data_IF_517393808327
#
_entry.id   IF_517393808327
#
_cell.length_a   1.000
_cell.length_b   1.000
_cell.length_c   1.000
_cell.angle_alpha   90.00
_cell.angle_beta   90.00
_cell.angle_gamma   90.00
#
_symmetry.space_group_name_H-M   'P 1'
#
loop_
_entity.id
_entity.type
_entity.pdbx_description
1 polymer ?
#
# COMPACT_ATOMS: atom_id res chain seq x y z
N UNK A 1 -15.86 26.36 18.02
CA UNK A 1 -14.28 25.43 17.45
C UNK A 1 -14.63 24.16 18.20
N UNK A 2 -15.07 23.43 16.96
CA UNK A 2 -14.93 22.06 17.58
C UNK A 2 -13.65 21.01 17.28
N UNK A 3 -13.20 20.67 18.54
CA UNK A 3 -11.67 19.97 18.42
C UNK A 3 -12.37 18.58 18.13
N UNK A 4 -12.49 18.03 16.83
CA UNK A 4 -12.37 16.94 16.55
C UNK A 4 -11.04 15.68 17.01
N UNK A 5 -11.45 14.61 18.44
CA UNK A 5 -10.76 13.95 18.42
C UNK A 5 -10.28 12.39 17.25
N UNK A 6 -9.95 12.82 16.67
CA UNK A 6 -9.35 11.27 16.63
C UNK A 6 -9.09 10.21 17.26
N UNK A 7 -9.89 9.05 16.95
CA UNK A 7 -9.83 7.76 17.79
C UNK A 7 -8.09 7.77 18.20
N UNK A 8 -7.95 7.86 19.40
CA UNK A 8 -6.73 7.26 20.30
C UNK A 8 -6.19 6.02 20.18
N UNK A 9 -5.47 5.50 18.78
CA UNK A 9 -5.08 4.50 18.85
C UNK A 9 -3.94 4.00 20.12
N UNK A 10 -4.03 3.05 20.59
CA UNK A 10 -3.43 3.31 22.08
C UNK A 10 -2.01 2.00 21.36
N UNK A 11 -0.85 2.93 21.31
CA UNK A 11 0.24 2.51 20.59
C UNK A 11 1.08 1.26 20.84
N UNK A 12 0.44 1.31 22.18
CA UNK A 12 1.56 -0.15 22.69
C UNK A 12 1.13 -1.57 22.17
N UNK A 13 -0.18 -1.47 21.81
CA UNK A 13 -0.53 -2.67 21.51
C UNK A 13 -0.38 -3.23 19.93
N UNK A 14 0.09 -2.29 19.44
CA UNK A 14 0.46 -2.69 17.53
C UNK A 14 1.82 -2.40 17.39
N UNK A 15 2.23 -3.39 16.25
CA UNK A 15 3.03 -3.68 15.47
C UNK A 15 4.29 -2.20 15.65
N UNK A 16 5.37 -1.90 15.67
CA UNK A 16 5.66 -0.43 15.35
C UNK A 16 6.61 -0.77 14.03
N UNK A 17 6.98 0.58 13.02
CA UNK A 17 7.31 0.72 12.01
C UNK A 17 8.81 -0.15 12.27
N UNK A 18 9.19 -0.38 13.05
CA UNK A 18 10.94 -1.31 13.07
C UNK A 18 10.40 -2.72 13.28
N UNK A 19 9.21 -2.97 13.86
CA UNK A 19 9.03 -4.36 14.17
C UNK A 19 8.84 -4.64 13.09
N UNK A 20 7.73 -4.18 12.30
CA UNK A 20 7.57 -4.49 10.76
C UNK A 20 8.46 -4.99 10.37
N UNK A 21 9.53 -4.27 9.80
CA UNK A 21 10.28 -4.05 9.43
C UNK A 21 11.13 -5.03 9.41
N UNK A 22 11.70 -6.09 10.80
CA UNK A 22 12.43 -7.34 10.92
C UNK A 22 11.80 -8.00 10.16
N UNK A 23 13.25 -8.30 9.56
CA UNK A 23 13.31 -9.43 8.25
C UNK A 23 12.31 -9.06 7.10
N UNK A 24 12.03 -7.63 6.83
CA UNK A 24 11.35 -7.22 5.73
C UNK A 24 12.35 -7.75 4.27
N UNK A 25 11.73 -8.64 3.40
CA UNK A 25 12.20 -8.36 2.33
C UNK A 25 11.12 -8.08 1.03
N UNK A 26 11.70 -7.35 0.39
CA UNK A 26 11.05 -6.55 -0.92
C UNK A 26 11.30 -6.60 -1.75
N UNK A 27 11.55 -7.52 -2.80
CA UNK A 27 12.28 -7.60 -4.01
C UNK A 27 10.98 -7.06 -5.29
N UNK A 28 10.84 -5.85 -5.35
CA UNK A 28 10.69 -5.20 -6.24
C UNK A 28 10.11 -5.63 -8.08
N UNK A 29 11.03 -5.96 -8.30
CA UNK A 29 11.29 -7.78 -9.37
C UNK A 29 10.29 -8.69 -9.46
N UNK A 30 9.69 -8.91 -8.88
CA UNK A 30 9.11 -9.84 -8.20
C UNK A 30 7.10 -9.51 -8.21
N UNK A 31 7.22 -8.94 -8.29
CA UNK A 31 5.15 -7.51 -8.20
C UNK A 31 5.19 -7.33 -8.96
N UNK A 32 5.92 -6.82 -9.96
CA UNK A 32 5.77 -5.93 -11.76
C UNK A 32 4.43 -6.98 -11.97
N UNK A 33 4.15 -6.12 -13.14
CA UNK A 33 2.93 -6.41 -14.27
C UNK A 33 1.93 -6.76 -14.09
N UNK A 34 1.97 -7.58 -12.41
CA UNK A 34 0.62 -7.78 -11.63
C UNK A 34 -0.24 -6.54 -11.25
N UNK A 35 -1.65 -6.33 -11.02
CA UNK A 35 -2.30 -5.66 -10.25
C UNK A 35 -2.44 -6.45 -8.77
N UNK A 36 -2.33 -5.29 -7.79
CA UNK A 36 -2.32 -5.76 -6.03
C UNK A 36 -3.36 -5.32 -5.69
N UNK A 37 -4.25 -5.80 -4.51
CA UNK A 37 -5.39 -5.62 -3.61
C UNK A 37 -5.18 -5.80 -2.66
N UNK A 38 -5.62 -4.65 -2.02
CA UNK A 38 -5.57 -4.85 -0.29
C UNK A 38 -6.99 -5.96 0.03
N UNK A 39 -6.11 -7.16 0.36
CA UNK A 39 -7.66 -8.26 0.86
C UNK A 39 -7.84 -7.57 2.28
N UNK A 40 -6.95 -7.28 3.18
CA UNK A 40 -7.18 -7.00 4.50
C UNK A 40 -6.34 -6.05 5.31
N UNK A 41 -6.83 -5.01 5.93
CA UNK A 41 -6.00 -3.76 6.56
C UNK A 41 -5.95 -3.80 7.75
N UNK A 42 -5.37 -3.03 8.35
CA UNK A 42 -5.89 -2.56 9.78
C UNK A 42 -5.31 -0.84 10.22
N UNK A 43 -6.61 -0.14 10.27
CA UNK A 43 -6.75 1.51 10.15
C UNK A 43 -8.11 1.52 9.75
N UNK A 44 -8.52 3.08 9.74
CA UNK A 44 -9.75 3.39 9.12
C UNK A 44 -10.04 3.01 8.36
N UNK A 45 -11.51 2.87 7.81
CA UNK A 45 -12.21 2.66 7.35
C UNK A 45 -11.71 3.00 5.43
N UNK A 46 -11.02 2.09 4.85
CA UNK A 46 -10.69 2.45 3.80
C UNK A 46 -11.73 1.78 2.52
N UNK A 47 -11.93 2.21 1.20
CA UNK A 47 -11.85 1.55 -0.17
C UNK A 47 -11.20 0.66 -0.41
N UNK A 48 -11.15 -0.64 -0.76
CA UNK A 48 -10.36 -1.99 -1.63
C UNK A 48 -9.40 -0.70 -2.13
N UNK A 49 -8.19 -0.63 -1.74
CA UNK A 49 -6.83 -0.56 -2.47
C UNK A 49 -6.01 -0.76 -3.67
N UNK A 50 -5.85 -0.59 -4.67
CA UNK A 50 -5.39 -1.31 -5.69
C UNK A 50 -4.12 -0.97 -6.48
N UNK A 51 -3.19 -1.21 -6.91
CA UNK A 51 -2.25 -0.86 -7.00
C UNK A 51 -1.26 -1.67 -8.12
N UNK A 52 -0.24 -0.96 -8.73
CA UNK A 52 0.03 -1.72 -9.63
C UNK A 52 1.87 -1.14 -8.92
N UNK A 53 3.10 -1.98 -9.19
CA UNK A 53 4.53 -1.47 -9.01
C UNK A 53 4.77 -1.65 -10.72
N UNK A 54 5.50 -0.94 -10.61
CA UNK A 54 6.70 -0.27 -12.48
C UNK A 54 7.91 0.04 -11.77
N UNK A 55 9.01 -0.03 -12.71
CA UNK A 55 9.95 0.01 -12.55
C UNK A 55 10.50 1.38 -12.85
N UNK A 56 10.76 2.48 -13.20
CA UNK A 56 10.90 3.87 -13.40
C UNK A 56 11.85 3.54 -14.91
N UNK A 57 11.66 4.24 -15.69
CA UNK A 57 11.93 3.98 -16.96
C UNK A 57 13.00 5.76 -17.08
N UNK A 58 13.92 6.41 -17.54
CA UNK A 58 14.88 7.26 -18.07
C UNK A 58 13.74 8.70 -17.72
N UNK A 59 12.57 8.69 -18.75
CA UNK A 59 12.17 9.86 -19.21
C UNK A 59 10.92 10.19 -17.80
N UNK A 60 10.63 8.75 -16.91
CA UNK A 60 10.43 8.98 -16.13
C UNK A 60 10.71 9.35 -15.08
N UNK A 61 11.82 9.12 -14.49
CA UNK A 61 13.14 9.64 -13.75
C UNK A 61 13.15 11.07 -13.88
N UNK A 62 13.25 11.93 -15.50
CA UNK A 62 13.60 12.92 -15.76
C UNK A 62 12.24 14.04 -15.30
N UNK A 63 11.17 13.32 -15.92
CA UNK A 63 9.62 13.79 -15.05
C UNK A 63 9.66 13.98 -13.85
N UNK A 64 10.03 13.16 -12.99
CA UNK A 64 9.78 12.87 -11.43
C UNK A 64 10.54 13.62 -10.93
N UNK A 65 11.99 14.49 -11.23
CA UNK A 65 13.17 14.92 -10.96
C UNK A 65 12.01 16.12 -11.11
N UNK A 66 11.88 16.96 -12.32
CA UNK A 66 11.34 18.75 -12.74
C UNK A 66 10.03 18.55 -11.69
N UNK A 67 9.48 17.43 -11.91
CA UNK A 67 8.03 17.56 -10.68
C UNK A 67 8.38 17.79 -8.91
N UNK A 68 9.68 17.14 -8.37
CA UNK A 68 9.85 16.90 -6.49
C UNK A 68 10.65 17.97 -6.35
N UNK A 69 12.17 18.00 -7.11
CA UNK A 69 13.27 18.61 -7.18
C UNK A 69 12.68 19.98 -6.25
N UNK A 70 12.13 20.74 -6.76
CA UNK A 70 11.97 22.20 -6.16
C UNK A 70 10.82 22.22 -4.74
N UNK A 71 10.01 20.94 -4.70
CA UNK A 71 9.09 20.74 -3.96
C UNK A 71 9.15 19.88 -2.78
N UNK A 72 10.52 19.91 -2.55
CA UNK A 72 10.98 18.61 -1.30
C UNK A 72 11.79 19.50 -0.56
N UNK A 73 11.11 19.10 0.78
CA UNK A 73 12.25 19.80 1.99
C UNK A 73 13.60 19.15 2.20
N UNK A 74 13.68 17.89 2.09
CA UNK A 74 14.94 17.46 1.56
C UNK A 74 15.37 16.33 0.38
N UNK A 75 16.45 16.50 -0.30
CA UNK A 75 16.56 16.30 -1.54
C UNK A 75 16.26 14.70 -1.68
N UNK A 76 15.85 14.63 -3.12
CA UNK A 76 15.42 13.32 -3.23
C UNK A 76 16.61 12.38 -3.51
N UNK A 77 17.20 11.35 -3.42
CA UNK A 77 18.06 10.37 -3.35
C UNK A 77 17.74 9.41 -4.89
N UNK A 78 17.72 10.43 -6.13
CA UNK A 78 18.03 9.81 -7.16
C UNK A 78 18.70 8.36 -7.74
N UNK A 79 19.48 8.12 -6.42
CA UNK A 79 20.63 7.26 -6.92
C UNK A 79 19.76 5.96 -6.09
N UNK A 80 19.67 6.30 -5.05
CA UNK A 80 18.92 4.81 -4.47
C UNK A 80 17.76 4.27 -5.79
N UNK A 81 17.84 2.67 -5.38
CA UNK A 81 16.58 1.99 -6.34
C UNK A 81 14.64 2.55 -5.89
N UNK A 82 14.59 2.99 -7.21
CA UNK A 82 13.52 3.29 -7.03
C UNK A 82 12.22 2.47 -7.44
N UNK A 83 11.31 2.47 -7.25
CA UNK A 83 9.69 1.75 -7.97
C UNK A 83 8.42 3.18 -7.47
N UNK A 84 8.09 3.22 -8.55
CA UNK A 84 6.59 3.47 -8.78
C UNK A 84 5.40 2.86 -8.82
N UNK A 85 4.42 3.32 -7.67
CA UNK A 85 3.10 2.58 -7.12
C UNK A 85 2.10 3.05 -8.08
N UNK A 86 1.57 2.56 -9.18
CA UNK A 86 0.43 3.03 -9.45
C UNK A 86 -0.68 2.76 -8.82
N UNK A 87 -2.03 3.66 -8.86
CA UNK A 87 -3.11 3.06 -8.37
C UNK A 87 -4.23 3.36 -9.18
N UNK A 88 -5.40 2.78 -8.66
CA UNK A 88 -6.20 2.77 -9.80
C UNK A 88 -7.22 4.22 -9.90
N UNK A 89 -6.58 4.90 -9.20
CA UNK A 89 -7.45 6.35 -9.05
C UNK A 89 -6.27 6.95 -10.30
N UNK A 90 -5.30 6.43 -10.65
CA UNK A 90 -4.34 7.30 -11.71
C UNK A 90 -3.01 7.96 -10.78
N UNK A 91 -3.45 7.96 -9.60
CA UNK A 91 -2.61 8.53 -8.42
C UNK A 91 -0.96 7.70 -8.90
N UNK A 92 -0.01 8.77 -9.50
CA UNK A 92 1.46 7.56 -9.45
C UNK A 92 2.35 7.50 -8.32
N UNK A 93 2.68 7.31 -7.53
CA UNK A 93 3.38 7.55 -5.98
C UNK A 93 5.26 7.04 -6.70
N UNK A 94 5.94 7.80 -6.22
CA UNK A 94 7.67 7.71 -6.44
C UNK A 94 7.82 6.87 -4.76
N UNK A 95 8.22 5.19 -4.92
CA UNK A 95 8.79 5.28 -4.05
C UNK A 95 10.54 5.14 -4.08
N UNK A 96 11.05 5.94 -2.65
CA UNK A 96 12.35 5.59 -2.80
C UNK A 96 13.18 4.90 -1.73
N UNK A 97 14.14 4.02 -2.11
CA UNK A 97 14.49 2.85 -1.07
C UNK A 97 15.52 3.53 0.04
N UNK A 98 15.19 3.48 1.42
CA UNK A 98 15.54 4.16 2.63
C UNK A 98 17.22 3.04 3.41
N UNK A 99 17.95 2.31 2.72
CA UNK A 99 19.10 1.87 3.11
C UNK A 99 18.75 0.34 3.80
N UNK A 100 17.87 0.54 4.34
CA UNK A 100 17.47 -1.25 4.88
C UNK A 100 16.10 -1.41 4.13
N UNK A 101 16.21 -3.08 3.87
CA UNK A 101 15.15 -3.39 2.33
C UNK A 101 13.85 -3.68 2.91
N UNK A 102 12.71 -3.13 2.03
CA UNK A 102 11.69 -2.66 2.30
C UNK A 102 11.42 -1.71 3.12
N UNK A 103 12.32 -0.78 3.67
CA UNK A 103 11.96 0.94 4.19
C UNK A 103 12.28 1.59 2.38
N UNK A 104 10.68 2.21 2.67
CA UNK A 104 10.58 3.29 1.09
C UNK A 104 10.05 4.69 1.79
N UNK A 105 10.83 5.94 1.34
CA UNK A 105 9.92 7.10 1.32
C UNK A 105 9.40 7.47 0.57
N UNK A 106 8.11 7.56 0.42
CA UNK A 106 6.78 7.80 -0.57
C UNK A 106 6.70 9.09 -0.72
N UNK A 107 6.71 9.74 -2.47
CA UNK A 107 7.08 10.82 -2.87
C UNK A 107 4.97 10.76 -3.75
N UNK A 108 4.36 11.73 -3.26
CA UNK A 108 3.09 11.63 -3.84
C UNK A 108 3.24 12.73 -4.59
N UNK A 109 3.42 12.68 -6.17
CA UNK A 109 3.81 13.95 -7.03
C UNK A 109 2.48 14.73 -7.02
N UNK A 110 2.01 15.79 -7.22
CA UNK A 110 0.56 16.28 -8.13
C UNK A 110 1.38 16.94 -9.13
N UNK A 111 0.42 16.93 -10.13
CA UNK A 111 0.08 17.40 -11.34
C UNK A 111 0.05 19.08 -11.37
N UNK A 112 -0.08 19.71 -10.27
CA UNK A 112 -0.47 20.71 -10.22
C UNK A 112 0.33 21.19 -9.15
N UNK A 113 1.26 21.26 -8.94
CA UNK A 113 2.36 22.17 -7.79
C UNK A 113 2.91 23.73 -7.95
N UNK A 114 2.07 24.28 -7.34
CA UNK A 114 2.96 25.34 -7.58
C UNK A 114 4.06 25.86 -6.48
N UNK A 115 5.06 27.20 -7.10
CA UNK A 115 6.07 27.60 -6.60
C UNK A 115 5.32 27.84 -4.77
N UNK A 116 5.88 26.96 -4.11
CA UNK A 116 5.81 27.19 -2.68
C UNK A 116 4.93 26.13 -2.06
N UNK A 117 4.45 25.20 -2.76
CA UNK A 117 3.93 23.96 -2.46
C UNK A 117 4.83 23.04 -2.22
N UNK A 118 4.78 22.03 -1.05
CA UNK A 118 5.66 20.67 -0.97
C UNK A 118 4.54 19.70 -1.01
N UNK A 119 5.19 18.93 -1.58
CA UNK A 119 5.14 17.37 -1.77
C UNK A 119 5.06 16.28 -0.48
N UNK A 120 4.08 16.27 -0.41
CA UNK A 120 3.87 14.90 0.78
C UNK A 120 4.88 13.85 0.73
N UNK A 121 5.43 13.56 1.86
CA UNK A 121 6.45 12.68 2.27
C UNK A 121 5.77 11.53 3.26
N UNK A 122 5.61 10.62 2.59
CA UNK A 122 5.55 9.19 4.48
C UNK A 122 6.40 8.54 4.00
N UNK A 123 6.98 7.88 5.01
CA UNK A 123 7.64 6.73 5.43
C UNK A 123 6.77 5.52 5.66
N UNK A 124 7.00 4.30 4.86
CA UNK A 124 6.54 3.19 4.33
C UNK A 124 7.62 2.01 4.91
N UNK A 125 7.19 1.28 4.77
CA UNK A 125 7.32 -0.72 5.16
C UNK A 125 6.71 -1.59 4.33
N UNK A 126 7.82 -2.16 3.85
CA UNK A 126 7.30 -2.97 2.83
C UNK A 126 8.07 -4.57 2.89
N UNK A 127 7.21 -5.43 2.83
CA UNK A 127 7.56 -6.63 2.60
C UNK A 127 6.72 -8.02 2.00
N UNK A 128 7.40 -9.01 1.14
CA UNK A 128 6.37 -9.87 1.06
C UNK A 128 6.88 -11.04 1.95
N UNK A 129 5.46 -11.95 2.21
CA UNK A 129 5.24 -12.74 2.95
C UNK A 129 4.79 -14.17 2.18
N UNK A 130 4.86 -15.44 2.98
CA UNK A 130 3.91 -16.49 2.22
C UNK A 130 4.55 -17.34 0.88
N UNK A 131 6.06 -17.26 0.98
CA UNK A 131 6.31 -17.16 -0.11
C UNK A 131 6.70 -16.40 -1.26
N UNK A 132 6.16 -15.13 -1.13
CA UNK A 132 6.06 -13.80 -1.76
C UNK A 132 4.72 -13.99 -2.99
N UNK A 133 3.55 -14.45 -1.99
CA UNK A 133 2.35 -14.93 -2.32
C UNK A 133 1.82 -13.28 -1.89
N UNK A 134 2.38 -12.66 -0.70
CA UNK A 134 1.60 -11.56 -0.94
C UNK A 134 2.13 -10.51 -0.18
N UNK A 135 1.83 -9.55 -0.12
CA UNK A 135 2.66 -8.08 0.16
C UNK A 135 1.97 -7.22 1.76
N UNK A 136 3.20 -7.10 2.43
CA UNK A 136 2.91 -6.54 3.69
C UNK A 136 2.89 -5.14 3.22
N UNK A 137 2.43 -3.58 3.44
CA UNK A 137 2.35 -2.55 3.42
C UNK A 137 2.14 -1.46 4.78
N UNK A 138 3.17 -1.09 5.15
CA UNK A 138 2.66 0.07 6.10
C UNK A 138 3.40 1.13 6.17
N UNK A 139 2.57 1.62 6.81
CA UNK A 139 2.55 3.48 6.47
C UNK A 139 2.67 3.97 7.89
N UNK A 140 3.89 3.98 8.03
CA UNK A 140 5.05 4.26 8.99
C UNK A 140 4.11 5.95 10.20
N UNK A 141 3.74 6.88 9.28
CA UNK A 141 3.31 7.55 10.20
C UNK A 141 1.88 7.69 10.49
N UNK A 142 1.12 6.61 10.08
CA UNK A 142 -0.26 6.85 10.31
C UNK A 142 -0.73 5.61 11.01
N UNK A 143 0.43 4.56 11.03
CA UNK A 143 0.37 3.19 11.70
C UNK A 143 -0.99 2.50 11.06
N UNK A 144 -1.39 2.36 9.51
CA UNK A 144 -2.21 1.90 9.11
C UNK A 144 -1.50 0.51 7.86
N UNK A 145 -1.44 -0.64 8.32
CA UNK A 145 -1.25 -1.68 7.61
C UNK A 145 -2.19 -2.27 6.70
N UNK A 146 -1.53 -2.99 5.40
CA UNK A 146 -1.96 -3.63 4.55
C UNK A 146 -1.83 -4.92 3.74
N UNK A 147 -2.63 -5.83 3.91
CA UNK A 147 -2.18 -6.84 3.31
C UNK A 147 -2.18 -7.13 1.54
N UNK A 148 -1.70 -7.51 0.44
CA UNK A 148 -1.97 -7.32 -0.30
C UNK A 148 -1.92 -8.31 -1.10
N UNK A 149 -2.90 -8.85 -2.48
CA UNK A 149 -2.77 -10.42 -2.80
C UNK A 149 -3.02 -9.73 -4.84
N UNK A 150 -2.42 -10.90 -5.40
CA UNK A 150 -3.11 -10.98 -6.53
C UNK A 150 -4.12 -11.09 -7.18
N UNK A 151 -5.09 -10.48 -7.62
CA UNK A 151 -6.25 -11.06 -7.84
C UNK A 151 -6.68 -12.38 -8.15
N UNK A 152 -5.75 -13.01 -8.98
CA UNK A 152 -5.67 -14.60 -9.04
C UNK A 152 -5.72 -15.30 -7.68
N UNK A 153 -5.27 -15.19 -6.75
CA UNK A 153 -4.59 -15.57 -5.89
C UNK A 153 -5.91 -15.17 -4.36
N UNK A 154 -6.64 -13.75 -4.36
CA UNK A 154 -7.19 -13.70 -3.81
C UNK A 154 -7.84 -14.83 -2.73
N UNK A 155 -6.94 -15.05 -1.07
CA UNK A 155 -8.05 -16.19 -0.33
C UNK A 155 -9.49 -16.09 0.09
N UNK A 156 -9.87 -17.84 0.02
CA UNK A 156 -11.20 -17.68 0.27
C UNK A 156 -11.80 -17.08 1.44
N UNK A 157 -13.38 -16.46 1.18
CA UNK A 157 -13.77 -16.04 2.33
C UNK A 157 -13.27 -16.15 4.24
N UNK A 158 -13.76 -17.49 4.46
CA UNK A 158 -13.10 -17.89 5.36
C UNK A 158 -11.55 -18.46 6.15
N UNK A 159 -10.75 -17.74 5.22
CA UNK A 159 -9.06 -17.57 5.12
C UNK A 159 -8.67 -16.28 5.07
N UNK A 160 -9.18 -15.75 5.05
CA UNK A 160 -9.19 -14.16 4.82
C UNK A 160 -8.22 -13.54 5.92
N UNK A 161 -8.48 -13.98 7.40
CA UNK A 161 -8.07 -13.50 8.62
C UNK A 161 -6.55 -14.35 8.64
N UNK A 162 -6.88 -15.44 8.41
CA UNK A 162 -5.40 -16.43 8.79
C UNK A 162 -4.73 -16.58 8.15
N UNK A 163 -4.27 -15.87 6.39
CA UNK A 163 -3.64 -15.64 5.41
C UNK A 163 -3.17 -14.45 5.69
N UNK A 164 -3.66 -13.09 6.27
CA UNK A 164 -3.52 -11.43 6.61
C UNK A 164 -2.23 -12.15 7.49
N UNK A 165 -3.00 -12.70 8.80
CA UNK A 165 -2.03 -13.19 10.21
C UNK A 165 -0.59 -13.30 9.78
N UNK A 166 -0.21 -14.22 8.85
CA UNK A 166 0.77 -14.37 8.34
C UNK A 166 2.13 -13.63 8.19
N UNK A 167 1.29 -12.10 7.98
CA UNK A 167 2.08 -11.16 7.61
C UNK A 167 2.76 -10.56 9.29
N UNK A 168 2.41 -10.80 10.41
CA UNK A 168 2.62 -11.03 11.76
C UNK A 168 2.42 -9.75 11.97
N UNK A 169 1.39 -8.38 11.40
CA UNK A 169 1.10 -7.41 12.52
C UNK A 169 0.01 -7.64 13.21
N UNK A 170 0.40 -7.04 14.39
CA UNK A 170 -0.61 -7.18 15.43
C UNK A 170 -0.82 -5.41 15.79
N UNK A 171 -2.63 -5.70 15.41
CA UNK A 171 -3.44 -4.68 15.37
C UNK A 171 -4.82 -4.87 15.77
N UNK A 172 -5.77 -3.99 16.31
CA UNK A 172 -6.84 -4.08 16.63
C UNK A 172 -7.80 -3.78 15.42
N UNK A 173 -8.96 -4.51 15.37
CA UNK A 173 -10.24 -4.25 14.17
C UNK A 173 -9.75 -4.43 12.62
N UNK A 174 -8.93 -5.49 12.68
CA UNK A 174 -8.52 -5.83 11.52
C UNK A 174 -9.74 -5.81 10.80
N UNK A 175 -9.85 -5.32 9.10
CA UNK A 175 -10.93 -5.51 8.47
C UNK A 175 -10.65 -6.16 6.89
N UNK A 176 -11.44 -7.12 6.17
CA UNK A 176 -10.75 -7.17 4.80
C UNK A 176 -12.10 -6.34 3.90
N UNK A 177 -11.54 -6.43 2.70
CA UNK A 177 -11.81 -6.02 1.44
C UNK A 177 -13.92 -6.32 1.51
N UNK A 178 -14.28 -7.15 1.87
CA UNK A 178 -15.60 -7.95 2.26
C UNK A 178 -16.17 -6.84 3.16
N UNK A 179 -15.75 -5.60 4.17
CA UNK A 179 -16.22 -4.67 5.19
C UNK A 179 -16.13 -3.44 4.19
N UNK A 180 -17.73 -3.20 4.20
CA UNK A 180 -18.06 -1.55 3.61
C UNK A 180 -19.00 -0.99 5.15
N UNK A 181 -18.47 -0.39 5.51
CA UNK A 181 -19.00 0.59 6.51
C UNK A 181 -19.79 0.31 7.58
N UNK A 182 -19.60 -0.75 8.48
CA UNK A 182 -20.81 -1.53 9.17
C UNK A 182 -21.36 -2.73 8.79
N UNK A 183 -20.94 -3.00 7.68
CA UNK A 183 -21.97 -4.19 6.86
C UNK A 183 -20.49 -4.96 6.10
N UNK A 184 -21.14 -6.50 7.07
CA UNK A 184 -20.42 -7.65 5.89
C UNK A 184 -20.59 -7.78 4.56
N UNK A 185 -20.63 -7.35 3.58
CA UNK A 185 -20.63 -7.77 2.15
C UNK A 185 -21.57 -9.50 1.81
N UNK A 186 -22.64 -9.15 1.93
CA UNK A 186 -23.46 -10.77 1.59
C UNK A 186 -22.99 -11.40 0.33
N UNK A 187 -22.01 -11.80 0.28
CA UNK A 187 -21.39 -12.70 -0.66
C UNK A 187 -21.69 -13.84 -0.03
N UNK A 188 -22.74 -15.09 -0.60
CA UNK A 188 -22.79 -16.22 -0.48
C UNK A 188 -21.31 -16.88 -0.95
N UNK A 189 -20.54 -18.13 -0.37
CA UNK A 189 -19.10 -18.44 -0.66
C UNK A 189 -19.50 -19.19 -1.96
N UNK A 190 -20.79 -19.39 -2.66
CA UNK A 190 -20.87 -19.81 -4.04
C UNK A 190 -20.59 -18.66 -4.72
N UNK A 191 -20.91 -17.45 -4.91
CA UNK A 191 -20.98 -16.45 -5.60
C UNK A 191 -19.58 -15.84 -5.85
N UNK A 192 -18.66 -16.40 -4.87
CA UNK A 192 -17.63 -15.62 -4.35
C UNK A 192 -16.24 -15.24 -5.83
N UNK A 193 -16.43 -16.53 -6.91
CA UNK A 193 -15.44 -16.58 -7.84
C UNK A 193 -15.99 -15.36 -8.71
N UNK A 194 -17.67 -15.68 -9.22
CA UNK A 194 -17.81 -14.78 -9.81
C UNK A 194 -18.01 -13.37 -9.69
N UNK A 195 -17.78 -13.31 -7.90
CA UNK A 195 -17.34 -11.39 -7.37
C UNK A 195 -16.12 -11.30 -8.14
N UNK A 196 -14.61 -12.14 -7.95
CA UNK A 196 -13.40 -12.02 -8.17
C UNK A 196 -13.54 -11.71 -9.72
N UNK A 197 -14.28 -12.40 -10.37
CA UNK A 197 -13.63 -12.86 -11.81
C UNK A 197 -14.32 -11.52 -12.73
N UNK A 198 -15.32 -10.53 -11.99
CA UNK A 198 -15.34 -9.43 -12.14
C UNK A 198 -14.91 -7.86 -11.94
N UNK A 199 -14.14 -8.03 -10.93
CA UNK A 199 -13.26 -7.53 -10.06
C UNK A 199 -11.60 -7.70 -10.77
N UNK A 200 -11.49 -8.74 -11.65
CA UNK A 200 -10.14 -9.37 -12.78
C UNK A 200 -10.93 -8.54 -13.93
N UNK A 201 -11.92 -8.28 -14.72
CA UNK A 201 -12.85 -7.96 -15.45
C UNK A 201 -12.45 -5.85 -15.52
N UNK A 202 -11.96 -6.12 -14.16
CA UNK A 202 -11.77 -4.02 -14.25
C UNK A 202 -10.24 -3.80 -13.76
N UNK A 203 -9.28 -4.89 -14.26
CA UNK A 203 -8.31 -4.46 -14.48
C UNK A 203 -7.52 -3.93 -15.45
N UNK A 204 -8.53 -4.29 -16.87
CA UNK A 204 -8.50 -3.49 -18.05
C UNK A 204 -8.60 -1.82 -18.57
N UNK A 205 -8.94 -1.17 -16.75
CA UNK A 205 -9.38 0.10 -16.71
C UNK A 205 -7.35 0.77 -16.33
N UNK A 206 -6.41 -0.13 -16.04
CA UNK A 206 -4.98 0.48 -16.44
C UNK A 206 -4.03 0.80 -16.86
#
# INVERSE_FOLDING_TARGET
>A
MSTSVGPNIDHDQTTSCEDFGRFARFNPYSVLEDVWMSFYYWGPTSPTWFVKFLLPNREQIAYLKYLIDDHVREPVNWTAPMVLLKEKSNITHLLVEQGDRGQYIVYTPYKDLSPGDTVDTVTVRIKQFDNGRYIGFMNCDMHVAYALVRLKDVPKKKLIQDEAAKMGFKGRKGKSYLYRGHEWMPIEEADYDNYIDNMDHSEEDY
#
